data_IF_259124405821
#
_entry.id   IF_259124405821
#
_cell.length_a   1.000
_cell.length_b   1.000
_cell.length_c   1.000
_cell.angle_alpha   90.00
_cell.angle_beta   90.00
_cell.angle_gamma   90.00
#
_symmetry.space_group_name_H-M   'P 1'
#
loop_
_entity.id
_entity.type
_entity.pdbx_description
1 polymer ?
#
# COMPACT_ATOMS: atom_id res chain seq x y z
N UNK A 1 -6.73 8.67 12.78
CA UNK A 1 -7.81 8.55 12.01
C UNK A 1 -9.10 9.41 12.81
N UNK A 2 -9.21 9.53 14.18
CA UNK A 2 -9.82 10.20 14.94
C UNK A 2 -9.32 11.61 15.25
N UNK A 3 -8.05 11.83 14.89
CA UNK A 3 -8.31 13.05 14.50
C UNK A 3 -8.65 13.85 13.45
N UNK A 4 -8.69 13.12 11.96
CA UNK A 4 -8.74 13.46 11.16
C UNK A 4 -10.82 13.51 10.95
N UNK A 5 -10.85 12.85 11.38
CA UNK A 5 -12.35 12.33 11.89
C UNK A 5 -12.96 13.83 12.55
N UNK A 6 -12.59 13.85 13.36
CA UNK A 6 -12.83 15.39 14.40
C UNK A 6 -13.03 16.53 13.18
N UNK A 7 -11.59 16.92 12.52
CA UNK A 7 -11.63 17.91 11.77
C UNK A 7 -12.46 18.31 10.34
N UNK A 8 -12.99 16.76 9.97
CA UNK A 8 -14.17 16.64 8.84
C UNK A 8 -15.18 16.85 9.30
N UNK A 9 -15.56 17.11 10.81
CA UNK A 9 -16.39 17.29 11.54
C UNK A 9 -17.12 19.23 11.46
N UNK A 10 -15.97 19.57 11.34
CA UNK A 10 -15.86 20.76 11.78
C UNK A 10 -15.72 21.51 10.29
N UNK A 11 -14.93 20.90 9.15
CA UNK A 11 -14.85 21.86 8.35
C UNK A 11 -15.48 21.09 6.73
N UNK A 12 -15.79 19.34 6.89
CA UNK A 12 -15.99 19.22 5.41
C UNK A 12 -15.15 18.03 5.30
N UNK A 13 -13.93 18.53 5.62
CA UNK A 13 -12.60 17.14 5.21
C UNK A 13 -11.53 17.08 6.47
N UNK A 14 -10.84 16.33 6.73
CA UNK A 14 -9.86 15.97 7.45
C UNK A 14 -8.86 15.20 7.37
N UNK A 15 -7.98 15.62 7.09
CA UNK A 15 -6.71 15.08 7.08
C UNK A 15 -5.25 14.97 7.97
N UNK A 16 -4.58 13.80 8.14
CA UNK A 16 -3.54 13.59 9.20
C UNK A 16 -2.43 12.56 8.34
N UNK A 17 -1.55 13.09 9.20
CA UNK A 17 -0.31 12.49 8.38
C UNK A 17 0.65 12.32 9.75
N UNK A 18 1.23 10.89 9.92
CA UNK A 18 1.85 10.17 11.60
C UNK A 18 3.17 9.48 10.64
N UNK A 19 3.97 10.34 11.11
CA UNK A 19 5.46 10.00 10.59
C UNK A 19 6.20 9.31 11.82
N UNK A 20 7.45 8.11 11.84
CA UNK A 20 8.27 8.34 12.43
C UNK A 20 7.06 6.31 13.40
N UNK A 21 6.50 5.93 13.03
CA UNK A 21 5.38 4.90 13.19
C UNK A 21 5.99 3.88 12.58
N UNK A 22 5.26 2.65 13.36
CA UNK A 22 5.27 1.07 12.83
C UNK A 22 4.45 0.59 12.07
N UNK A 23 4.56 -0.70 11.84
CA UNK A 23 3.18 -1.02 10.68
C UNK A 23 2.09 -1.03 11.57
N UNK A 24 1.21 -0.67 10.78
CA UNK A 24 -0.11 -0.05 11.61
C UNK A 24 -1.37 -1.78 11.40
N UNK A 25 -0.84 -2.76 10.73
CA UNK A 25 -1.60 -3.69 10.76
C UNK A 25 -2.63 -3.41 9.67
N UNK A 26 -4.37 -4.03 9.63
CA UNK A 26 -5.06 -3.67 8.23
C UNK A 26 -5.48 -2.24 8.38
N UNK A 27 -5.05 -1.65 6.86
CA UNK A 27 -5.61 -0.37 6.46
C UNK A 27 -6.80 -0.28 6.56
N UNK A 28 -7.73 -1.25 6.35
CA UNK A 28 -9.25 -1.05 6.30
C UNK A 28 -9.63 -0.54 7.84
N UNK A 29 -8.86 -1.48 8.74
CA UNK A 29 -9.67 -0.55 10.03
C UNK A 29 -9.72 0.45 10.75
N UNK A 30 -8.84 1.28 10.08
CA UNK A 30 -9.09 2.91 9.87
C UNK A 30 -10.07 3.65 9.06
N UNK A 31 -10.26 2.94 7.73
CA UNK A 31 -11.60 3.82 7.22
C UNK A 31 -12.71 3.00 7.94
N UNK A 32 -12.65 2.52 7.84
CA UNK A 32 -13.56 1.83 8.88
C UNK A 32 -14.53 2.47 10.09
N UNK A 33 -13.28 3.18 10.62
CA UNK A 33 -13.46 3.97 11.68
C UNK A 33 -14.25 5.44 11.77
N UNK A 34 -14.06 5.50 9.97
CA UNK A 34 -14.68 6.77 9.03
C UNK A 34 -15.98 6.57 8.66
N UNK A 35 -16.17 5.30 8.19
CA UNK A 35 -17.73 4.64 7.75
C UNK A 35 -18.72 4.69 8.82
N UNK A 36 -18.40 4.38 10.07
CA UNK A 36 -18.81 4.54 11.18
C UNK A 36 -19.43 5.63 11.78
N UNK A 37 -18.83 6.83 11.02
CA UNK A 37 -19.06 8.14 11.31
C UNK A 37 -20.02 8.49 10.32
N UNK A 38 -20.25 7.77 9.30
CA UNK A 38 -20.80 7.88 8.16
C UNK A 38 -20.24 9.02 7.21
N UNK A 39 -19.16 8.65 7.33
CA UNK A 39 -18.13 9.50 6.50
C UNK A 39 -17.25 8.86 5.82
N UNK A 40 -16.67 8.97 4.17
CA UNK A 40 -15.83 8.22 3.31
C UNK A 40 -14.82 8.34 4.37
N UNK A 41 -13.57 7.12 4.17
CA UNK A 41 -12.46 7.27 4.96
C UNK A 41 -11.26 6.84 3.78
N UNK A 42 -10.06 7.48 3.74
CA UNK A 42 -8.97 6.67 3.35
C UNK A 42 -7.86 6.62 4.34
N UNK A 43 -7.31 5.40 4.04
CA UNK A 43 -5.91 5.42 4.73
C UNK A 43 -5.01 4.95 3.79
N UNK A 44 -3.40 5.32 4.13
CA UNK A 44 -2.39 5.10 3.24
C UNK A 44 -1.15 4.30 4.00
N UNK A 45 0.09 3.58 4.09
CA UNK A 45 0.90 3.85 5.06
C UNK A 45 2.21 3.42 3.85
N UNK A 46 2.72 3.76 3.87
CA UNK A 46 4.25 3.10 3.02
C UNK A 46 5.06 2.17 4.60
N UNK A 47 6.42 1.56 4.14
CA UNK A 47 7.27 0.64 4.61
C UNK A 47 8.63 0.47 4.09
N UNK A 48 9.17 -0.78 4.52
CA UNK A 48 10.60 -0.98 4.36
C UNK A 48 10.67 -1.52 2.29
N UNK A 49 11.37 -1.62 1.39
CA UNK A 49 11.37 -1.68 0.46
C UNK A 49 11.17 -3.42 0.08
N UNK A 50 10.53 -3.75 -0.24
CA UNK A 50 9.92 -4.87 -0.87
C UNK A 50 9.70 -5.25 -2.47
N UNK A 51 8.65 -4.19 -2.98
CA UNK A 51 8.42 -4.10 -4.58
C UNK A 51 9.39 -3.50 -5.72
N UNK A 52 9.40 -3.81 -6.65
CA UNK A 52 10.49 -3.80 -7.78
C UNK A 52 9.29 -2.70 -8.75
N UNK A 53 9.66 -1.39 -9.08
CA UNK A 53 9.62 -0.57 -9.94
C UNK A 53 8.96 -1.45 -11.03
N UNK A 54 8.18 -1.30 -11.92
CA UNK A 54 7.79 -1.82 -13.45
C UNK A 54 9.43 -1.38 -13.75
N UNK A 55 9.80 -2.19 -15.16
CA UNK A 55 11.31 -2.38 -15.95
C UNK A 55 12.30 -1.37 -14.70
N UNK A 56 12.33 -1.90 -13.75
CA UNK A 56 13.33 -1.68 -12.72
C UNK A 56 14.03 -3.10 -12.02
N UNK A 57 15.05 -3.19 -11.66
CA UNK A 57 15.63 -4.64 -11.07
C UNK A 57 16.29 -4.11 -9.73
N UNK A 58 15.81 -3.55 -8.85
CA UNK A 58 16.39 -3.03 -7.55
C UNK A 58 14.80 -2.76 -6.37
N UNK A 59 14.38 -3.36 -5.25
CA UNK A 59 13.68 -3.00 -4.62
C UNK A 59 13.81 -1.49 -4.47
N UNK A 60 12.45 -0.96 -4.52
CA UNK A 60 12.56 0.70 -4.33
C UNK A 60 11.10 1.15 -3.68
N UNK A 61 10.17 0.44 -3.72
CA UNK A 61 8.42 0.53 -2.94
C UNK A 61 8.38 -0.62 -1.82
N UNK A 62 7.53 -0.34 -0.97
CA UNK A 62 7.21 -1.09 -0.24
C UNK A 62 6.07 -1.85 -1.15
N UNK A 63 5.06 -2.58 0.06
CA UNK A 63 3.73 -3.16 -0.80
C UNK A 63 2.55 -1.80 -0.56
N UNK A 64 2.57 -0.56 -0.04
CA UNK A 64 1.90 0.04 0.07
C UNK A 64 0.70 0.13 -0.28
N UNK A 65 -0.43 -0.40 0.95
CA UNK A 65 -1.81 -0.59 1.02
C UNK A 65 -2.12 0.94 0.62
N UNK A 66 -3.38 0.89 0.10
CA UNK A 66 -4.48 1.42 -0.24
C UNK A 66 -6.02 1.15 0.10
N UNK A 67 -6.77 1.72 1.72
CA UNK A 67 -7.58 1.42 1.96
C UNK A 67 -8.28 2.49 1.49
N UNK A 68 -9.65 2.75 0.99
CA UNK A 68 -10.98 2.76 0.39
C UNK A 68 -12.03 2.41 1.39
N UNK A 69 -12.94 3.22 2.33
CA UNK A 69 -14.10 3.25 2.66
C UNK A 69 -15.06 4.18 2.20
N UNK A 70 -16.53 3.44 2.13
CA UNK A 70 -17.60 4.86 1.63
C UNK A 70 -18.64 3.93 2.45
N UNK A 71 -19.47 4.87 3.28
CA UNK A 71 -20.70 4.21 4.14
C UNK A 71 -21.79 4.00 2.62
N UNK A 72 -22.75 3.14 2.34
CA UNK A 72 -23.81 2.71 1.61
C UNK A 72 -25.01 2.71 2.24
N UNK A 73 -26.48 2.66 1.52
CA UNK A 73 -27.34 2.74 2.49
C UNK A 73 -27.83 1.74 2.94
N UNK A 74 -28.86 1.66 3.92
CA UNK A 74 -29.21 0.21 4.69
C UNK A 74 -28.54 -0.26 5.66
N UNK A 75 -27.31 0.89 6.13
CA UNK A 75 -25.98 0.34 6.68
C UNK A 75 -25.24 -0.83 6.32
N UNK A 76 -25.52 -0.60 4.75
CA UNK A 76 -24.21 -1.68 4.01
C UNK A 76 -22.43 -0.72 3.90
N UNK A 77 -21.46 -0.70 3.53
CA UNK A 77 -20.21 -0.19 3.43
C UNK A 77 -19.68 -0.84 2.37
N UNK A 78 -19.09 0.35 1.11
CA UNK A 78 -17.61 -0.28 0.65
C UNK A 78 -16.71 -0.11 1.13
N UNK A 79 -15.47 -1.57 0.84
CA UNK A 79 -14.36 -1.44 1.60
C UNK A 79 -13.14 -1.67 0.80
N UNK A 80 -12.92 -1.08 0.20
CA UNK A 80 -11.36 -1.75 -0.44
C UNK A 80 -9.79 -1.86 0.26
N UNK A 81 -9.75 -3.19 0.88
CA UNK A 81 -8.06 -2.58 1.34
C UNK A 81 -7.37 -3.46 0.57
N UNK A 82 -6.34 -2.95 -0.03
CA UNK A 82 -5.17 -3.63 -0.67
C UNK A 82 -4.05 -3.20 -0.48
N UNK A 83 -2.84 -4.03 -0.88
CA UNK A 83 -1.67 -3.92 -1.21
C UNK A 83 -1.65 -3.17 -2.74
N UNK A 84 -0.56 -2.98 -3.11
CA UNK A 84 -0.38 -2.04 -4.22
C UNK A 84 0.89 -3.06 -4.95
N UNK A 85 1.33 -4.19 -4.58
CA UNK A 85 1.91 -4.96 -4.99
C UNK A 85 1.00 -6.29 -5.51
N UNK A 86 1.28 -7.35 -6.81
CA UNK A 86 0.50 -8.52 -6.55
C UNK A 86 0.18 -9.50 -5.53
N UNK A 87 0.80 -9.52 -4.82
CA UNK A 87 0.73 -10.34 -3.94
C UNK A 87 1.47 -10.17 -2.54
N UNK A 88 0.71 -9.80 -0.91
CA UNK A 88 1.71 -10.29 0.27
C UNK A 88 2.72 -10.78 0.31
N UNK A 89 3.99 -10.11 0.91
CA UNK A 89 5.02 -11.15 1.26
C UNK A 89 4.83 -12.79 1.57
N UNK A 90 4.07 -12.88 2.65
CA UNK A 90 3.33 -13.60 3.64
C UNK A 90 2.50 -14.79 3.29
N UNK A 91 2.13 -14.55 2.09
CA UNK A 91 1.66 -15.73 1.00
C UNK A 91 2.40 -16.57 0.43
N UNK A 92 4.13 -15.09 -0.08
CA UNK A 92 4.85 -16.00 -0.70
C UNK A 92 5.68 -17.01 0.57
N UNK A 93 5.71 -16.61 1.23
CA UNK A 93 6.27 -17.39 2.58
C UNK A 93 5.33 -18.72 3.03
N UNK A 94 3.64 -18.65 2.72
CA UNK A 94 2.58 -19.76 2.83
C UNK A 94 3.71 -20.76 1.96
N UNK A 95 3.15 -20.21 0.79
CA UNK A 95 3.78 -21.27 -0.41
C UNK A 95 4.94 -21.98 -0.26
N UNK A 96 6.07 -21.59 0.03
CA UNK A 96 7.02 -21.83 0.73
C UNK A 96 7.18 -23.00 1.82
N UNK A 97 6.65 -22.94 2.96
CA UNK A 97 6.27 -23.84 4.03
C UNK A 97 5.23 -24.68 3.61
N UNK A 98 4.33 -24.76 2.47
CA UNK A 98 4.01 -25.80 1.55
C UNK A 98 4.47 -26.99 0.83
N UNK A 99 6.19 -26.17 0.12
CA UNK A 99 6.29 -26.45 -1.07
C UNK A 99 5.58 -26.61 -2.37
N UNK A 100 4.66 -25.28 -2.57
CA UNK A 100 4.05 -25.15 -3.47
C UNK A 100 5.01 -24.10 -4.45
N UNK A 101 4.84 -23.81 -5.91
CA UNK A 101 4.92 -22.87 -6.61
C UNK A 101 3.86 -21.85 -6.20
N UNK A 102 4.33 -20.45 -6.61
CA UNK A 102 3.94 -19.04 -6.44
C UNK A 102 3.36 -19.18 -7.93
N UNK A 103 2.40 -18.48 -8.18
CA UNK A 103 1.35 -18.03 -9.05
C UNK A 103 2.51 -17.47 -10.23
N UNK A 104 2.75 -17.06 -11.31
CA UNK A 104 3.31 -16.49 -12.19
C UNK A 104 2.90 -14.44 -11.79
N UNK A 105 3.87 -13.91 -11.66
CA UNK A 105 3.29 -12.66 -12.10
C UNK A 105 3.40 -11.90 -10.08
N UNK A 106 3.06 -12.52 -9.18
CA UNK A 106 3.64 -12.00 -8.09
C UNK A 106 4.97 -11.83 -7.64
N UNK A 107 6.27 -12.74 -8.30
CA UNK A 107 7.55 -11.94 -7.97
C UNK A 107 8.64 -12.25 -8.64
N UNK A 108 9.46 -11.48 -9.04
CA UNK A 108 10.85 -11.47 -9.56
C UNK A 108 12.27 -12.27 -8.54
N UNK A 109 13.13 -12.83 -9.36
CA UNK A 109 14.16 -13.03 -8.50
C UNK A 109 15.28 -12.15 -8.07
N UNK A 110 16.29 -12.60 -7.84
CA UNK A 110 17.58 -11.27 -7.77
C UNK A 110 18.07 -10.37 -9.10
N UNK A 111 17.88 -11.35 -9.96
CA UNK A 111 18.44 -10.42 -11.26
C UNK A 111 17.04 -9.69 -11.86
N UNK A 112 15.83 -9.58 -11.63
CA UNK A 112 14.75 -9.04 -12.23
C UNK A 112 13.96 -10.00 -12.71
N UNK A 113 13.79 -11.11 -13.22
CA UNK A 113 13.51 -12.47 -13.80
C UNK A 113 12.30 -12.76 -13.47
N UNK A 114 10.90 -13.19 -13.75
CA UNK A 114 9.85 -13.30 -13.03
C UNK A 114 9.91 -14.77 -12.98
N UNK A 115 9.51 -14.95 -11.66
CA UNK A 115 10.16 -16.40 -11.06
C UNK A 115 8.54 -17.07 -10.65
N UNK A 116 8.16 -18.69 -10.45
CA UNK A 116 7.57 -19.24 -10.01
C UNK A 116 7.82 -19.95 -8.18
N UNK A 117 9.11 -19.97 -8.11
CA UNK A 117 10.34 -20.48 -7.19
C UNK A 117 9.26 -19.59 -6.08
N UNK A 118 9.05 -20.04 -5.00
CA UNK A 118 9.12 -19.26 -3.88
C UNK A 118 10.40 -18.61 -3.06
N UNK A 119 11.00 -19.83 -3.60
CA UNK A 119 12.79 -19.15 -2.56
C UNK A 119 13.74 -18.25 -3.31
N UNK A 120 13.65 -18.39 -4.64
CA UNK A 120 13.92 -16.80 -5.05
C UNK A 120 13.33 -16.22 -5.43
N UNK A 121 11.64 -16.28 -5.10
CA UNK A 121 11.01 -14.65 -4.86
C UNK A 121 11.36 -14.32 -3.81
N UNK A 122 11.99 -14.74 -2.41
CA UNK A 122 12.10 -14.30 -1.15
C UNK A 122 13.60 -14.01 -0.89
N UNK A 123 14.17 -14.15 -2.37
CA UNK A 123 15.88 -13.46 -2.16
C UNK A 123 15.27 -12.40 -3.46
N UNK A 124 14.72 -12.42 -4.71
CA UNK A 124 14.72 -11.29 -4.93
C UNK A 124 12.91 -10.22 -4.40
N UNK A 125 12.25 -10.17 -5.56
CA UNK A 125 11.36 -8.81 -5.19
C UNK A 125 9.80 -9.29 -5.71
N UNK A 126 8.88 -8.22 -5.08
CA UNK A 126 7.22 -8.38 -5.27
C UNK A 126 7.20 -7.50 -6.83
N UNK A 127 6.69 -7.98 -7.43
CA UNK A 127 5.86 -7.46 -8.12
C UNK A 127 4.92 -6.46 -8.38
N UNK A 128 4.26 -5.34 -8.71
CA UNK A 128 3.34 -4.40 -8.72
C UNK A 128 2.13 -5.27 -9.00
N UNK A 129 1.14 -4.95 -8.63
CA UNK A 129 -0.25 -5.11 -9.22
C UNK A 129 -0.74 -4.83 -10.70
N UNK A 130 -0.70 -6.03 -11.25
CA UNK A 130 -0.42 -6.18 -12.67
C UNK A 130 0.66 -7.04 -12.99
N UNK A 131 1.32 -7.00 -12.18
CA UNK A 131 2.75 -8.41 -12.24
C UNK A 131 3.51 -7.27 -13.07
N UNK A 132 4.06 -8.24 -14.53
CA UNK A 132 5.13 -7.26 -15.36
C UNK A 132 4.63 -6.24 -15.85
N UNK A 133 5.63 -5.45 -16.89
CA UNK A 133 5.06 -4.83 -17.64
C UNK A 133 4.13 -5.23 -18.28
N UNK A 134 4.59 -6.22 -19.14
CA UNK A 134 3.49 -7.01 -19.87
C UNK A 134 1.81 -7.24 -19.93
N UNK A 135 2.01 -7.28 -18.36
CA UNK A 135 0.69 -7.50 -17.67
C UNK A 135 -0.27 -6.37 -16.75
N UNK A 136 0.28 -5.02 -17.52
CA UNK A 136 -0.15 -3.63 -16.98
C UNK A 136 0.31 -3.61 -15.14
N UNK A 137 1.51 -4.18 -14.95
CA UNK A 137 2.25 -3.72 -13.71
C UNK A 137 2.28 -2.34 -13.35
N UNK A 138 2.56 -1.32 -14.95
CA UNK A 138 2.79 -0.13 -14.46
C UNK A 138 1.82 0.57 -13.96
N UNK A 139 0.53 0.30 -14.25
CA UNK A 139 -1.04 0.29 -12.66
C UNK A 139 -0.73 0.05 -11.72
N UNK A 140 -0.26 -1.15 -11.12
CA UNK A 140 0.18 -1.36 -9.74
C UNK A 140 1.18 -0.28 -9.34
N UNK A 141 2.27 -0.22 -9.90
CA UNK A 141 3.37 0.99 -9.46
C UNK A 141 2.73 2.23 -9.74
N UNK A 142 2.20 2.79 -10.58
CA UNK A 142 1.91 3.99 -10.07
C UNK A 142 0.75 4.44 -8.57
N UNK A 143 0.08 3.57 -8.59
CA UNK A 143 -0.76 3.39 -7.36
C UNK A 143 0.61 2.89 -5.90
N UNK A 144 1.32 2.86 -6.21
CA UNK A 144 2.53 2.88 -5.29
C UNK A 144 2.85 3.77 -4.34
N UNK A 145 3.49 4.42 -6.17
CA UNK A 145 3.95 5.66 -6.24
C UNK A 145 3.01 6.90 -5.43
N UNK A 146 1.60 6.89 -5.89
CA UNK A 146 0.68 7.73 -4.73
C UNK A 146 0.86 7.38 -3.47
N UNK A 147 1.00 6.15 -2.75
CA UNK A 147 1.13 6.15 -1.47
C UNK A 147 2.50 6.80 -0.90
N UNK A 148 3.75 6.40 -1.72
CA UNK A 148 4.78 7.38 -1.68
C UNK A 148 5.15 8.33 -1.77
N UNK A 149 4.23 9.24 -2.53
CA UNK A 149 3.88 10.91 -2.13
C UNK A 149 3.20 11.50 -1.10
N UNK A 150 2.22 10.66 -0.52
CA UNK A 150 1.26 10.81 0.61
C UNK A 150 1.89 10.61 1.42
N UNK A 151 2.54 9.56 1.91
CA UNK A 151 3.09 8.65 2.94
C UNK A 151 4.74 9.26 3.33
N UNK A 152 5.27 10.05 2.18
CA UNK A 152 6.88 9.98 2.00
C UNK A 152 7.01 11.40 3.03
N UNK A 153 8.33 11.11 3.76
CA UNK A 153 8.97 11.95 4.41
C UNK A 153 9.21 13.02 3.70
N UNK A 154 9.60 13.31 2.66
CA UNK A 154 9.98 14.60 1.64
C UNK A 154 8.60 15.39 1.06
N UNK A 155 7.39 14.78 0.71
CA UNK A 155 5.92 15.04 0.59
C UNK A 155 5.55 16.24 2.07
N UNK A 156 5.82 15.75 2.77
CA UNK A 156 6.01 16.70 4.08
C UNK A 156 6.47 18.03 4.00
N UNK A 157 7.67 18.05 3.08
CA UNK A 157 8.06 19.09 3.50
C UNK A 157 8.46 19.92 2.24
N UNK A 158 7.73 19.66 1.09
CA UNK A 158 7.25 20.56 -0.37
C UNK A 158 8.95 20.24 -0.73
N UNK A 159 9.56 19.19 -1.15
CA UNK A 159 10.39 18.65 -1.70
C UNK A 159 10.12 16.98 -3.00
N UNK A 160 10.88 17.14 -3.53
CA UNK A 160 10.77 16.22 -5.19
C UNK A 160 10.81 14.84 -4.24
N UNK A 161 10.16 13.85 -5.18
CA UNK A 161 10.15 12.44 -5.19
C UNK A 161 11.30 11.84 -4.17
N UNK A 162 11.05 11.04 -2.85
CA UNK A 162 11.98 10.70 -2.21
C UNK A 162 12.06 8.98 -3.24
N UNK A 163 12.98 8.71 -3.95
CA UNK A 163 13.20 7.73 -4.44
C UNK A 163 14.45 6.84 -3.81
N UNK A 164 13.97 6.24 -2.83
CA UNK A 164 14.93 5.25 -2.03
C UNK A 164 15.71 6.12 -0.58
N UNK A 165 14.87 5.39 0.46
CA UNK A 165 15.60 6.26 1.73
C UNK A 165 15.12 4.66 2.91
N UNK A 166 16.01 4.97 3.75
CA UNK A 166 15.46 4.02 5.36
C UNK A 166 14.24 4.76 5.70
N UNK A 167 13.07 4.48 5.32
CA UNK A 167 12.12 4.81 5.90
C UNK A 167 11.60 4.40 6.89
N UNK A 168 11.45 5.54 8.31
CA UNK A 168 10.60 5.32 9.05
C UNK A 168 9.50 5.34 8.66
N UNK A 169 8.15 4.68 8.93
CA UNK A 169 7.13 4.04 8.67
C UNK A 169 6.00 5.07 8.52
N UNK A 170 5.56 5.84 7.68
CA UNK A 170 4.41 6.72 7.94
C UNK A 170 3.13 6.63 7.46
N UNK A 171 2.32 7.07 7.56
CA UNK A 171 1.40 6.73 7.58
C UNK A 171 0.09 8.13 7.29
N UNK A 172 -1.08 8.03 6.56
CA UNK A 172 -1.90 8.70 5.41
C UNK A 172 -3.27 8.80 6.49
N UNK A 173 -3.79 9.43 7.00
CA UNK A 173 -5.65 8.92 7.23
C UNK A 173 -5.81 10.64 6.52
N UNK A 174 -7.10 10.62 5.89
CA UNK A 174 -8.01 11.24 5.23
C UNK A 174 -9.59 11.04 5.41
N UNK A 175 -10.51 11.95 5.71
CA UNK A 175 -11.76 11.70 5.32
C UNK A 175 -12.39 13.02 5.21
N UNK A 176 -13.39 12.67 4.51
CA UNK A 176 -14.67 13.69 4.48
C UNK A 176 -16.19 13.55 4.52
N UNK A 177 -17.34 13.98 4.68
CA UNK A 177 -18.59 13.84 5.02
C UNK A 177 -19.21 13.76 3.37
N UNK A 178 -20.28 13.20 3.05
CA UNK A 178 -21.02 13.44 2.43
C UNK A 178 -22.65 13.12 2.49
#
# INVERSE_FOLDING_TARGET
MNLAIKKAKEVGVGWVVTRGSNHFGIAGYYTLMATAQGMLGMSFTNGSPLVVPTGGRKKLLSTNPISVAAPARKGDEFVLDMATSAVALGKIELQKRKGESIPEGWAADQNGKVTTDPDEALKGALLPLGGSAKTSGYKGYGLAMVVEIFCGDEALKGALLPLGGSAKTSTFYFCTFY
#
